data_IF_372824501873
#
_entry.id   IF_372824501873
#
_cell.length_a   1.000
_cell.length_b   1.000
_cell.length_c   1.000
_cell.angle_alpha   90.00
_cell.angle_beta   90.00
_cell.angle_gamma   90.00
#
_symmetry.space_group_name_H-M   'P 1'
#
loop_
_entity.id
_entity.type
_entity.pdbx_description
1 polymer ?
#
# COMPACT_ATOMS: atom_id res chain seq x y z
N UNK A 1 17.39 17.72 28.20
CA UNK A 1 16.60 16.82 26.62
C UNK A 1 17.77 15.51 26.37
N UNK A 2 17.18 14.55 27.25
CA UNK A 2 17.78 13.22 27.51
C UNK A 2 17.28 12.45 25.89
N UNK A 3 16.33 12.53 25.78
CA UNK A 3 15.94 11.62 24.68
C UNK A 3 14.49 12.42 23.27
N UNK A 4 15.56 12.65 22.63
CA UNK A 4 14.56 13.38 21.25
C UNK A 4 12.85 12.68 20.78
N UNK A 5 12.42 12.46 21.75
CA UNK A 5 11.32 11.71 21.46
C UNK A 5 9.76 12.53 22.01
N UNK A 6 9.66 13.05 20.76
CA UNK A 6 7.95 13.99 20.74
C UNK A 6 6.76 12.98 21.39
N UNK A 7 6.21 13.29 22.32
CA UNK A 7 4.83 12.82 22.94
C UNK A 7 3.83 12.02 22.31
N UNK A 8 3.20 11.09 23.41
CA UNK A 8 2.39 9.71 23.10
C UNK A 8 2.54 9.32 22.13
N UNK A 9 2.18 7.65 22.62
CA UNK A 9 2.61 6.31 21.31
C UNK A 9 1.72 6.53 20.12
N UNK A 10 1.18 7.11 20.19
CA UNK A 10 -0.09 7.72 18.79
C UNK A 10 0.38 8.96 18.60
N UNK A 11 0.21 9.38 17.76
CA UNK A 11 0.52 11.09 17.27
C UNK A 11 -0.69 11.68 16.83
N UNK A 12 -1.45 12.11 17.78
CA UNK A 12 -2.70 12.74 16.65
C UNK A 12 -3.91 11.99 16.96
N UNK A 13 -4.85 12.39 15.73
CA UNK A 13 -6.28 11.37 15.85
C UNK A 13 -5.97 10.51 14.52
N UNK A 14 -6.78 9.63 14.50
CA UNK A 14 -6.35 9.01 12.81
C UNK A 14 -7.30 9.38 11.80
N UNK A 15 -6.35 9.40 10.52
CA UNK A 15 -7.38 10.30 9.49
C UNK A 15 -8.36 8.71 8.82
N UNK A 16 -9.47 9.40 8.56
CA UNK A 16 -10.43 8.51 7.43
C UNK A 16 -10.95 8.93 6.43
N UNK A 17 -11.13 8.14 5.19
CA UNK A 17 -11.15 8.55 4.09
C UNK A 17 -12.07 7.58 3.27
N UNK A 18 -13.25 8.18 2.76
CA UNK A 18 -14.27 7.57 2.18
C UNK A 18 -13.62 6.60 0.52
N UNK A 19 -13.79 5.75 0.59
CA UNK A 19 -13.41 4.92 -1.05
C UNK A 19 -14.46 4.97 -1.89
N UNK A 20 -14.77 6.16 -3.23
CA UNK A 20 -15.18 6.05 -3.64
C UNK A 20 -15.50 5.29 -5.07
N UNK A 21 -14.47 4.95 -5.62
CA UNK A 21 -14.21 4.26 -6.33
C UNK A 21 -13.36 2.87 -6.80
N UNK A 22 -13.56 2.10 -7.57
CA UNK A 22 -12.36 0.93 -7.91
C UNK A 22 -11.85 1.13 -8.37
N UNK A 23 -11.50 2.50 -8.30
CA UNK A 23 -10.03 3.02 -9.28
C UNK A 23 -8.97 3.65 -8.18
N UNK A 24 -9.89 4.60 -7.12
CA UNK A 24 -9.01 4.37 -5.71
C UNK A 24 -8.65 3.83 -4.52
N UNK A 25 -9.87 2.11 -5.08
CA UNK A 25 -9.22 1.19 -4.13
C UNK A 25 -8.10 0.49 -4.62
N UNK A 26 -7.97 0.58 -5.86
CA UNK A 26 -7.06 -0.33 -6.72
C UNK A 26 -5.83 0.30 -5.87
N UNK A 27 -5.64 1.98 -6.40
CA UNK A 27 -4.60 2.69 -5.92
C UNK A 27 -3.83 3.02 -4.91
N UNK A 28 -5.34 3.15 -3.85
CA UNK A 28 -5.10 3.08 -2.38
C UNK A 28 -3.77 1.40 -1.90
N UNK A 29 -4.74 0.26 -1.92
CA UNK A 29 -3.62 -0.58 -2.44
C UNK A 29 -2.28 -1.02 -2.88
N UNK A 30 -2.33 -0.45 -4.26
CA UNK A 30 -0.83 -0.34 -4.38
C UNK A 30 0.13 0.88 -3.50
N UNK A 31 -0.61 2.04 -2.81
CA UNK A 31 0.28 2.98 -2.01
C UNK A 31 0.37 2.15 -0.73
N UNK A 32 -0.31 1.37 0.10
CA UNK A 32 -0.26 0.64 1.35
C UNK A 32 1.32 -0.34 0.99
N UNK A 33 0.86 -0.86 -0.05
CA UNK A 33 2.09 -2.00 -0.32
C UNK A 33 3.35 -1.22 -0.91
N UNK A 34 3.61 -0.11 -1.51
CA UNK A 34 4.79 0.77 -1.80
C UNK A 34 5.14 1.21 -0.76
N UNK A 35 4.33 1.87 0.62
CA UNK A 35 4.83 2.53 1.61
C UNK A 35 6.24 2.18 2.22
N UNK A 36 6.53 1.02 2.74
CA UNK A 36 8.10 0.93 3.14
C UNK A 36 8.90 0.99 1.86
N UNK A 37 9.01 1.03 0.30
CA UNK A 37 9.83 1.52 -0.58
C UNK A 37 9.69 2.95 -0.67
N UNK A 38 8.87 3.97 -0.39
CA UNK A 38 8.88 4.95 -0.30
C UNK A 38 9.15 5.74 0.87
N UNK A 39 9.07 5.50 2.15
CA UNK A 39 9.74 5.91 3.27
C UNK A 39 11.23 5.26 3.21
N UNK A 40 12.03 5.06 2.58
CA UNK A 40 12.99 4.74 2.23
C UNK A 40 13.64 3.08 3.62
N UNK A 41 12.69 2.36 4.19
CA UNK A 41 12.74 1.40 4.96
C UNK A 41 13.55 0.31 4.16
N UNK A 42 13.45 -0.34 2.70
CA UNK A 42 14.15 -1.19 2.19
C UNK A 42 13.93 -0.78 0.41
N UNK A 43 14.47 -1.35 0.06
CA UNK A 43 14.64 -1.32 -1.96
C UNK A 43 13.37 -2.43 -2.55
N UNK A 44 13.42 -1.79 -3.75
CA UNK A 44 12.24 -2.42 -4.22
C UNK A 44 12.19 -3.64 -4.33
N UNK A 45 13.15 -4.10 -5.04
CA UNK A 45 13.65 -5.62 -4.83
C UNK A 45 13.33 -6.69 -3.95
N UNK A 46 13.40 -5.75 -2.40
CA UNK A 46 12.79 -6.43 -1.25
C UNK A 46 11.58 -6.90 -0.67
N UNK A 47 10.98 -6.02 -1.33
CA UNK A 47 9.19 -5.54 -1.30
C UNK A 47 8.19 -6.81 -0.95
N UNK A 48 8.71 -7.73 -2.50
CA UNK A 48 8.05 -8.89 -2.13
C UNK A 48 8.05 -10.03 -1.29
N UNK A 49 9.19 -10.16 -0.69
CA UNK A 49 9.21 -10.87 0.12
C UNK A 49 9.33 -10.49 1.79
N UNK A 50 8.83 -9.09 1.75
CA UNK A 50 9.15 -8.39 3.22
C UNK A 50 7.65 -8.42 3.90
N UNK A 51 7.99 -9.43 4.69
CA UNK A 51 7.08 -9.77 5.66
C UNK A 51 6.07 -8.90 6.34
N UNK A 52 6.36 -7.53 6.65
CA UNK A 52 5.82 -6.64 7.22
C UNK A 52 4.42 -5.69 6.04
N UNK A 53 4.41 -6.11 5.38
CA UNK A 53 3.44 -5.75 4.34
C UNK A 53 2.45 -7.46 4.19
N UNK A 54 1.30 -7.05 3.63
CA UNK A 54 0.21 -8.23 3.16
C UNK A 54 0.90 -8.54 1.79
N UNK A 55 1.63 -7.71 1.04
CA UNK A 55 1.83 -7.91 -0.61
C UNK A 55 2.29 -9.16 -0.63
N UNK A 56 3.17 -10.12 -0.29
CA UNK A 56 2.96 -11.44 0.00
C UNK A 56 2.24 -12.76 -0.25
N UNK A 57 0.93 -12.25 0.52
CA UNK A 57 0.08 -13.03 0.46
C UNK A 57 -1.08 -12.44 -0.38
N UNK A 58 -0.99 -11.69 -1.39
CA UNK A 58 -1.94 -10.97 -2.57
C UNK A 58 -0.92 -11.62 -3.81
N UNK A 59 0.46 -12.12 -3.41
CA UNK A 59 1.19 -12.71 -4.89
C UNK A 59 1.29 -13.92 -4.82
N UNK A 60 1.02 -14.67 -3.56
CA UNK A 60 1.38 -16.22 -3.80
C UNK A 60 -0.01 -17.29 -3.36
N UNK A 61 -1.28 -16.89 -3.71
CA UNK A 61 -2.23 -17.12 -3.56
C UNK A 61 -2.71 -17.78 -2.40
N UNK A 62 -1.87 -17.35 -1.03
CA UNK A 62 -2.00 -18.28 0.16
C UNK A 62 -2.89 -17.96 1.29
N UNK A 63 -3.60 -18.60 1.77
CA UNK A 63 -4.53 -18.13 2.76
C UNK A 63 -3.68 -17.54 4.04
N UNK A 64 -4.11 -16.01 4.82
CA UNK A 64 -3.41 -15.41 5.35
C UNK A 64 -4.91 -14.51 6.09
N UNK A 65 -4.62 -13.46 6.52
CA UNK A 65 -5.41 -13.17 7.40
C UNK A 65 -6.01 -11.90 6.45
N UNK A 66 -5.71 -11.46 5.51
CA UNK A 66 -6.36 -10.12 4.66
C UNK A 66 -7.59 -10.82 3.58
N UNK A 67 -8.35 -10.16 3.63
CA UNK A 67 -9.60 -10.51 2.71
C UNK A 67 -9.40 -9.65 1.06
N UNK A 68 -8.70 -10.72 0.47
CA UNK A 68 -8.18 -10.15 -0.97
C UNK A 68 -9.17 -10.07 -2.27
N UNK A 69 -10.19 -10.76 -2.01
CA UNK A 69 -11.39 -10.84 -2.73
C UNK A 69 -11.90 -9.32 -4.07
N UNK A 70 -11.86 -8.53 -2.39
CA UNK A 70 -12.49 -6.98 -3.24
C UNK A 70 -11.27 -6.21 -4.41
N UNK A 71 -10.23 -7.01 -4.31
CA UNK A 71 -9.15 -6.28 -4.71
C UNK A 71 -8.54 -7.05 -6.02
N UNK A 72 -8.89 -8.24 -5.70
CA UNK A 72 -7.98 -8.83 -6.51
C UNK A 72 -9.04 -9.68 -7.84
N UNK A 73 -10.59 -9.48 -7.32
CA UNK A 73 -11.44 -9.30 -8.38
C UNK A 73 -11.22 -8.56 -9.98
N UNK A 74 -10.14 -7.50 -9.74
CA UNK A 74 -10.64 -6.60 -10.46
C UNK A 74 -8.75 -7.34 -11.77
N UNK A 75 -8.26 -8.24 -11.24
CA UNK A 75 -7.41 -8.78 -11.86
C UNK A 75 -7.44 -9.91 -12.41
N UNK A 76 -7.20 -10.59 -13.92
CA UNK A 76 -7.35 -11.91 -14.39
C UNK A 76 -6.27 -12.87 -13.99
N UNK A 77 -4.82 -12.46 -13.24
CA UNK A 77 -4.08 -13.16 -12.42
C UNK A 77 -3.62 -12.54 -11.32
N UNK A 78 -2.93 -13.11 -10.34
CA UNK A 78 -1.92 -12.76 -9.53
C UNK A 78 -0.52 -11.56 -9.88
N UNK A 79 0.17 -12.45 -11.58
CA UNK A 79 0.94 -11.98 -12.32
C UNK A 79 0.11 -10.06 -12.51
N UNK A 80 -0.88 -10.47 -13.27
CA UNK A 80 -1.34 -8.58 -13.09
C UNK A 80 -1.91 -7.81 -12.09
N UNK A 81 -2.29 -8.42 -11.06
CA UNK A 81 -2.39 -7.90 -10.23
C UNK A 81 -0.68 -7.41 -9.50
N UNK A 82 0.17 -8.27 -9.77
CA UNK A 82 1.97 -7.83 -9.23
C UNK A 82 2.16 -6.75 -10.00
N UNK A 83 2.40 -6.86 -11.44
CA UNK A 83 2.34 -5.72 -12.84
C UNK A 83 1.85 -4.23 -12.48
N UNK A 84 0.78 -4.42 -12.00
CA UNK A 84 -0.01 -3.47 -11.57
C UNK A 84 0.77 -2.67 -10.31
N UNK A 85 0.81 -3.45 -9.12
CA UNK A 85 1.44 -2.57 -7.99
C UNK A 85 2.57 -2.49 -8.47
N UNK A 86 3.80 -3.31 -9.03
CA UNK A 86 5.21 -2.93 -9.12
C UNK A 86 5.81 -1.87 -10.69
N UNK A 87 4.69 -1.63 -11.48
CA UNK A 87 4.42 -1.08 -12.48
C UNK A 87 4.81 0.53 -11.77
N UNK A 88 6.16 1.09 -12.45
CA UNK A 88 6.63 2.35 -12.39
C UNK A 88 5.67 3.71 -12.73
N UNK A 89 5.60 3.25 -14.12
CA UNK A 89 4.53 4.26 -14.79
C UNK A 89 2.80 4.57 -13.90
N UNK A 90 2.42 3.42 -12.91
CA UNK A 90 1.68 3.84 -12.35
C UNK A 90 1.77 4.17 -11.23
N UNK A 91 2.34 3.94 -10.47
CA UNK A 91 3.06 4.59 -8.98
C UNK A 91 2.81 6.05 -8.95
N UNK A 92 3.20 6.78 -10.16
CA UNK A 92 3.15 8.15 -10.19
C UNK A 92 1.74 8.37 -10.30
N UNK A 93 0.50 8.21 -10.78
CA UNK A 93 -0.77 8.18 -10.98
C UNK A 93 -1.05 7.42 -9.70
N UNK A 94 -0.63 6.50 -9.10
CA UNK A 94 -0.94 6.24 -7.82
C UNK A 94 -0.85 8.54 -6.81
N UNK A 95 0.30 8.14 -6.56
CA UNK A 95 0.70 9.66 -6.19
C UNK A 95 -0.41 10.44 -6.45
N UNK A 96 -0.66 10.86 -7.82
CA UNK A 96 -1.93 11.92 -7.89
C UNK A 96 -3.54 11.76 -7.60
N UNK A 97 -3.55 10.53 -7.46
CA UNK A 97 -5.11 9.99 -7.16
C UNK A 97 -4.98 10.81 -5.90
N UNK A 98 -3.82 10.31 -4.68
CA UNK A 98 -3.88 9.77 -3.17
C UNK A 98 -3.61 11.65 -2.86
N UNK A 99 -3.00 11.80 -3.59
CA UNK A 99 -2.49 13.70 -3.18
C UNK A 99 -3.65 14.51 -2.62
N UNK A 100 -4.62 14.25 -3.26
CA UNK A 100 -6.11 14.59 -2.69
C UNK A 100 -6.42 13.72 -1.57
N UNK A 101 -5.89 12.83 -0.92
CA UNK A 101 -6.87 11.74 0.12
C UNK A 101 -5.91 11.66 0.97
N UNK A 102 -4.18 11.69 0.86
CA UNK A 102 -3.52 11.96 1.70
C UNK A 102 -3.18 13.37 2.29
N UNK A 103 -3.83 13.78 2.78
CA UNK A 103 -3.42 15.16 3.29
C UNK A 103 -2.32 15.40 4.13
N UNK A 104 -1.06 15.99 3.70
CA UNK A 104 0.19 16.86 3.99
C UNK A 104 -0.77 17.82 4.73
#
# INVERSE_FOLDING_TARGET
MKYERSGSLFQGRFKSVLIKSDEQLLHLSRYIHLNPVTSGILSFEQLESYPWTSLPEYLKSVQGICEKKLILKHFSSEIQYKDFVLSRKDHQKTLNLLKNLTLD
#
